data_IF_802481336594
#
_entry.id   IF_802481336594
#
_cell.length_a   1.000
_cell.length_b   1.000
_cell.length_c   1.000
_cell.angle_alpha   90.00
_cell.angle_beta   90.00
_cell.angle_gamma   90.00
#
_symmetry.space_group_name_H-M   'P 1'
#
loop_
_entity.id
_entity.type
_entity.pdbx_description
1 polymer ?
#
# COMPACT_ATOMS: atom_id res chain seq x y z
N UNK A 1 1.59 3.23 -28.02
CA UNK A 1 0.00 2.80 -27.10
C UNK A 1 -1.03 3.96 -27.01
N UNK A 2 -2.17 3.92 -27.50
CA UNK A 2 -3.49 4.78 -27.13
C UNK A 2 -3.88 5.17 -25.50
N UNK A 3 -3.77 6.38 -25.01
CA UNK A 3 -3.72 6.84 -23.56
C UNK A 3 -4.80 5.83 -22.61
N UNK A 4 -6.37 5.71 -23.85
CA UNK A 4 -7.63 5.20 -23.01
C UNK A 4 -7.16 3.99 -22.42
N UNK A 5 -5.87 2.74 -23.04
CA UNK A 5 -5.42 1.59 -22.70
C UNK A 5 -4.31 1.66 -21.34
N UNK A 6 -3.98 3.06 -20.96
CA UNK A 6 -3.34 3.12 -20.26
C UNK A 6 -3.94 3.26 -19.30
N UNK A 7 -5.05 4.34 -18.80
CA UNK A 7 -6.39 4.86 -18.27
C UNK A 7 -6.56 3.39 -17.59
N UNK A 8 -6.69 2.25 -18.26
CA UNK A 8 -7.75 1.21 -17.71
C UNK A 8 -6.96 0.19 -17.30
N UNK A 9 -5.32 0.50 -17.83
CA UNK A 9 -4.45 -0.45 -16.48
C UNK A 9 -4.10 0.00 -15.14
N UNK A 10 -4.25 1.15 -15.46
CA UNK A 10 -4.11 2.49 -14.35
C UNK A 10 -5.61 2.28 -13.20
N UNK A 11 -6.66 1.85 -13.67
CA UNK A 11 -7.83 1.69 -13.11
C UNK A 11 -7.73 0.25 -12.80
N UNK A 12 -7.35 -0.58 -13.36
CA UNK A 12 -7.18 -2.05 -12.58
C UNK A 12 -5.77 -2.13 -11.49
N UNK A 13 -5.50 -1.26 -11.77
CA UNK A 13 -4.36 -1.12 -10.53
C UNK A 13 -4.69 -0.36 -9.34
N UNK A 14 -5.32 0.55 -9.50
CA UNK A 14 -5.99 1.09 -8.53
C UNK A 14 -6.77 0.18 -7.94
N UNK A 15 -7.98 -0.46 -8.29
CA UNK A 15 -8.87 -1.86 -8.23
C UNK A 15 -8.07 -2.89 -7.04
N UNK A 16 -6.96 -3.14 -7.77
CA UNK A 16 -6.24 -3.99 -6.60
C UNK A 16 -5.33 -3.24 -5.38
N UNK A 17 -5.88 -2.70 -4.84
CA UNK A 17 -5.37 -1.97 -3.44
C UNK A 17 -6.60 -2.81 -2.63
N UNK A 18 -7.93 -2.60 -3.42
CA UNK A 18 -8.66 -3.51 -2.60
C UNK A 18 -8.49 -4.89 -1.59
N UNK A 19 -7.29 -5.67 -2.60
CA UNK A 19 -6.77 -7.01 -1.82
C UNK A 19 -5.91 -6.89 -1.06
N UNK A 20 -5.16 -5.84 -0.92
CA UNK A 20 -4.03 -5.10 0.30
C UNK A 20 -5.15 -4.95 1.31
N UNK A 21 -5.86 -4.27 1.53
CA UNK A 21 -7.13 -3.71 2.74
C UNK A 21 -7.77 -5.03 2.83
N UNK A 22 -7.80 -6.30 1.86
CA UNK A 22 -8.79 -7.31 2.53
C UNK A 22 -7.46 -7.81 3.34
N UNK A 23 -6.60 -8.05 2.88
CA UNK A 23 -5.39 -8.97 3.46
C UNK A 23 -5.17 -8.40 4.82
N UNK A 24 -5.20 -6.91 5.39
CA UNK A 24 -5.12 -6.36 6.13
C UNK A 24 -6.46 -6.72 7.52
N UNK A 25 -7.41 -6.87 6.76
CA UNK A 25 -9.02 -6.98 7.36
C UNK A 25 -8.35 -8.60 8.18
N UNK A 26 -8.20 -9.37 7.35
CA UNK A 26 -7.94 -10.86 7.45
C UNK A 26 -6.80 -10.56 8.46
N UNK A 27 -5.75 -10.51 8.63
CA UNK A 27 -5.00 -10.46 9.56
C UNK A 27 -4.84 -10.04 11.01
N UNK A 28 -6.07 -8.64 10.98
CA UNK A 28 -6.73 -8.21 11.79
C UNK A 28 -7.54 -8.99 12.88
N UNK A 29 -8.17 -9.42 12.15
CA UNK A 29 -9.15 -10.91 12.65
C UNK A 29 -8.47 -12.32 13.26
N UNK A 30 -8.07 -12.36 12.57
CA UNK A 30 -6.51 -13.57 13.01
C UNK A 30 -5.75 -13.43 14.46
N UNK A 31 -5.78 -12.52 14.22
CA UNK A 31 -4.85 -11.92 15.72
C UNK A 31 -5.38 -11.73 16.78
N UNK A 32 -6.87 -11.25 16.37
CA UNK A 32 -7.90 -10.88 17.81
C UNK A 32 -8.24 -12.57 17.73
N UNK A 33 -9.01 -13.12 17.17
CA UNK A 33 -9.05 -14.33 16.91
C UNK A 33 -8.04 -15.31 17.95
N UNK A 34 -6.57 -15.16 17.78
CA UNK A 34 -5.42 -15.76 18.09
C UNK A 34 -5.28 -15.22 20.00
N UNK A 35 -5.53 -14.06 19.85
CA UNK A 35 -5.95 -13.58 21.29
C UNK A 35 -7.11 -13.58 22.44
N UNK A 36 -8.44 -14.39 21.66
CA UNK A 36 -8.83 -14.98 22.35
C UNK A 36 -8.40 -16.53 22.64
N UNK A 37 -7.29 -16.98 22.03
CA UNK A 37 -7.84 -18.72 21.88
C UNK A 37 -6.13 -18.91 22.91
N UNK A 38 -6.01 -18.41 23.95
CA UNK A 38 -5.00 -18.74 24.79
C UNK A 38 -4.05 -17.36 24.96
N UNK A 39 -3.69 -16.85 24.25
CA UNK A 39 -3.35 -15.60 24.53
C UNK A 39 -1.53 -15.90 23.97
N UNK A 40 -1.18 -16.61 22.35
CA UNK A 40 0.21 -16.72 22.02
C UNK A 40 0.78 -14.93 21.50
N UNK A 41 1.25 -14.64 22.29
CA UNK A 41 2.19 -13.48 21.88
C UNK A 41 2.89 -13.24 20.72
N UNK A 42 3.32 -14.79 20.05
CA UNK A 42 4.19 -14.85 19.71
C UNK A 42 3.66 -14.83 17.96
N UNK A 43 3.09 -15.33 18.04
CA UNK A 43 2.12 -15.25 17.11
C UNK A 43 0.90 -13.85 16.64
N UNK A 44 0.56 -13.23 17.95
CA UNK A 44 0.18 -12.19 17.82
C UNK A 44 0.99 -11.21 17.23
N UNK A 45 2.49 -11.22 17.81
CA UNK A 45 3.74 -10.18 16.97
C UNK A 45 3.83 -11.07 15.73
N UNK A 46 3.53 -11.75 15.24
CA UNK A 46 3.85 -12.32 13.90
C UNK A 46 2.87 -11.82 13.14
N UNK A 47 1.70 -11.37 13.18
CA UNK A 47 0.72 -10.81 12.73
C UNK A 47 0.94 -9.20 12.44
N UNK A 48 1.50 -8.31 13.58
CA UNK A 48 1.82 -7.20 13.58
C UNK A 48 3.03 -7.14 12.46
N UNK A 49 3.41 -8.08 12.59
CA UNK A 49 4.59 -7.77 10.98
C UNK A 49 4.05 -8.12 9.79
N UNK A 50 3.13 -9.05 9.56
CA UNK A 50 2.27 -9.16 8.38
C UNK A 50 1.36 -7.90 8.09
N UNK A 51 1.09 -7.07 9.19
CA UNK A 51 0.71 -5.91 9.03
C UNK A 51 1.71 -4.92 8.59
N UNK A 52 2.34 -4.83 9.19
CA UNK A 52 3.34 -3.65 8.23
C UNK A 52 4.27 -4.34 6.88
N UNK A 53 3.86 -5.28 6.59
CA UNK A 53 3.93 -5.76 5.21
C UNK A 53 3.25 -5.42 4.00
N UNK A 54 1.67 -5.65 4.87
CA UNK A 54 0.81 -5.05 4.28
C UNK A 54 0.96 -3.44 3.81
N UNK A 55 1.35 -3.08 4.82
CA UNK A 55 1.42 -1.33 4.81
C UNK A 55 2.25 -0.48 4.02
N UNK A 56 3.72 -1.78 4.03
CA UNK A 56 4.47 -1.48 2.83
C UNK A 56 3.91 -1.41 1.59
N UNK A 57 3.86 -2.23 0.99
CA UNK A 57 2.70 -2.80 -0.01
C UNK A 57 1.55 -1.60 -0.37
N UNK A 58 1.01 -1.50 0.73
CA UNK A 58 -0.06 -0.22 -0.06
C UNK A 58 0.76 1.12 -0.36
N UNK A 59 1.93 1.10 0.43
CA UNK A 59 2.56 2.53 0.42
C UNK A 59 3.50 2.60 -0.97
N UNK A 60 3.96 0.90 -1.64
CA UNK A 60 4.80 1.29 -2.35
C UNK A 60 3.81 0.73 -3.88
N UNK A 61 2.79 0.66 -3.85
CA UNK A 61 1.64 0.78 -4.61
C UNK A 61 0.87 1.94 -5.03
N UNK A 62 0.80 2.98 -3.71
CA UNK A 62 0.49 3.99 -3.95
C UNK A 62 1.30 4.70 -4.58
N UNK A 63 2.66 4.53 -4.57
CA UNK A 63 3.92 5.36 -5.14
C UNK A 63 4.32 5.13 -6.63
N UNK A 64 4.01 3.76 -7.03
CA UNK A 64 4.03 3.59 -8.18
C UNK A 64 2.52 4.30 -8.91
N UNK A 65 1.37 4.00 -8.45
CA UNK A 65 0.31 4.85 -8.91
C UNK A 65 0.53 5.91 -9.25
N UNK A 66 0.56 6.45 -8.24
CA UNK A 66 1.43 8.00 -8.46
C UNK A 66 1.84 8.69 -9.27
N UNK A 67 3.48 7.86 -9.70
CA UNK A 67 4.49 7.91 -10.30
C UNK A 67 3.89 7.65 -11.62
N UNK A 68 2.99 6.79 -12.34
CA UNK A 68 2.63 6.46 -13.08
C UNK A 68 1.53 7.41 -13.95
N UNK A 69 0.43 8.11 -12.93
CA UNK A 69 -0.63 9.18 -13.28
C UNK A 69 0.53 10.28 -13.72
N UNK A 70 1.48 11.07 -13.04
CA UNK A 70 1.77 12.23 -13.21
C UNK A 70 3.03 12.05 -13.79
N UNK A 71 3.46 10.87 -14.81
CA UNK A 71 4.12 10.71 -16.11
C UNK A 71 3.37 11.19 -17.01
N UNK A 72 1.89 10.03 -16.67
CA UNK A 72 1.18 10.22 -17.94
C UNK A 72 0.27 11.83 -18.49
N UNK A 73 0.20 11.99 -17.23
CA UNK A 73 -0.74 13.75 -17.24
C UNK A 73 0.51 14.18 -17.69
N UNK A 74 1.47 14.19 -17.52
CA UNK A 74 2.87 15.00 -18.17
C UNK A 74 3.02 14.88 -19.50
N UNK A 75 2.92 13.89 -20.12
CA UNK A 75 3.06 13.85 -21.13
C UNK A 75 1.67 13.96 -22.51
N UNK A 76 0.55 13.95 -21.40
CA UNK A 76 -0.57 14.44 -21.97
C UNK A 76 -0.88 16.32 -22.22
N UNK A 77 -0.50 16.69 -21.17
CA UNK A 77 0.08 18.25 -21.73
C UNK A 77 0.84 18.74 -22.19
N UNK A 78 2.28 17.89 -22.50
CA UNK A 78 3.23 18.45 -22.94
C UNK A 78 3.07 18.13 -24.66
N UNK A 79 2.43 17.21 -24.65
CA UNK A 79 2.50 17.13 -26.19
C UNK A 79 3.38 17.08 -27.36
N UNK A 80 4.44 16.23 -26.78
CA UNK A 80 5.80 16.39 -27.10
C UNK A 80 5.25 16.05 -28.73
N UNK A 81 6.58 16.12 -29.44
CA UNK A 81 6.81 15.60 -30.99
C UNK A 81 7.30 14.63 -31.32
N UNK A 82 7.92 13.70 -30.27
CA UNK A 82 8.72 12.62 -30.02
C UNK A 82 8.28 11.56 -28.99
N UNK A 83 6.85 10.66 -28.91
CA UNK A 83 6.54 10.50 -27.47
C UNK A 83 8.33 9.71 -26.64
N UNK A 84 8.40 10.32 -25.48
CA UNK A 84 9.37 9.68 -24.36
C UNK A 84 9.14 8.67 -24.30
N UNK A 85 10.25 7.99 -23.90
CA UNK A 85 10.45 6.37 -23.31
C UNK A 85 9.18 6.68 -21.42
N UNK A 86 8.18 5.80 -21.69
CA UNK A 86 7.31 6.18 -20.38
C UNK A 86 7.83 5.67 -19.15
N UNK A 87 8.10 3.99 -19.55
CA UNK A 87 8.52 3.20 -18.37
C UNK A 87 9.81 3.74 -18.08
N UNK A 88 10.91 4.83 -18.46
CA UNK A 88 12.02 5.05 -17.87
C UNK A 88 11.76 6.39 -17.19
N UNK A 89 10.70 7.43 -17.52
CA UNK A 89 9.92 8.52 -16.52
C UNK A 89 9.19 8.21 -15.79
N UNK A 90 8.70 6.36 -15.96
CA UNK A 90 7.70 6.22 -14.85
C UNK A 90 9.08 5.87 -13.34
N UNK A 91 10.03 5.50 -13.59
CA UNK A 91 11.20 4.63 -12.65
C UNK A 91 11.68 5.71 -11.98
N UNK A 92 12.43 6.93 -12.82
CA UNK A 92 12.49 7.74 -12.49
C UNK A 92 11.99 8.75 -11.50
N UNK A 93 11.03 8.77 -11.94
CA UNK A 93 9.66 9.64 -10.87
C UNK A 93 9.47 8.37 -9.62
N UNK A 94 9.48 7.30 -9.84
CA UNK A 94 9.04 6.28 -8.58
C UNK A 94 10.27 6.36 -7.59
N UNK A 95 11.50 6.44 -8.57
CA UNK A 95 12.56 6.21 -7.05
C UNK A 95 13.06 7.56 -6.24
N UNK A 96 12.52 8.80 -7.19
CA UNK A 96 12.39 10.15 -6.36
C UNK A 96 11.33 10.17 -5.29
N UNK A 97 10.30 9.87 -5.59
CA UNK A 97 9.48 9.31 -4.91
C UNK A 97 9.99 8.47 -3.39
N UNK A 98 9.98 7.33 -3.59
CA UNK A 98 10.64 6.57 -2.61
C UNK A 98 11.60 6.74 -2.21
N UNK A 99 12.78 7.75 -2.70
CA UNK A 99 13.75 8.18 -1.49
C UNK A 99 13.30 8.77 -0.68
N UNK A 100 12.29 9.67 -0.56
CA UNK A 100 11.94 10.44 0.51
C UNK A 100 10.29 9.42 1.22
N UNK A 101 10.17 8.09 1.21
CA UNK A 101 10.25 7.28 2.21
C UNK A 101 10.70 7.09 3.37
N UNK A 102 9.87 6.90 4.72
CA UNK A 102 10.90 6.41 6.03
C UNK A 102 9.56 5.15 6.05
N UNK A 103 10.34 4.09 6.77
CA UNK A 103 9.69 2.69 7.49
C UNK A 103 9.06 3.32 8.49
N UNK A 104 9.31 4.69 9.10
CA UNK A 104 8.40 4.80 10.15
C UNK A 104 7.04 4.94 9.93
N UNK A 105 6.72 5.30 8.83
CA UNK A 105 5.43 5.84 7.99
C UNK A 105 4.44 4.64 8.01
N UNK A 106 5.08 3.25 8.20
CA UNK A 106 4.13 2.38 7.88
C UNK A 106 3.18 2.30 9.07
N UNK A 107 3.92 2.62 9.98
CA UNK A 107 3.06 2.67 11.43
C UNK A 107 1.71 3.60 11.59
N UNK A 108 2.02 4.77 10.70
CA UNK A 108 0.82 5.89 10.38
C UNK A 108 -0.54 5.55 9.57
N UNK A 109 0.18 4.11 9.01
CA UNK A 109 -1.15 3.63 7.97
C UNK A 109 -2.55 3.58 8.70
N UNK A 110 -3.73 3.72 8.60
CA UNK A 110 -5.06 3.46 8.70
C UNK A 110 -5.38 2.19 9.80
N UNK A 111 -5.00 1.09 8.62
CA UNK A 111 -5.16 0.12 9.12
C UNK A 111 -4.57 -0.61 10.49
N UNK A 112 -3.16 -0.29 9.87
CA UNK A 112 -1.86 -0.71 11.07
C UNK A 112 -2.51 -0.13 12.09
N UNK A 113 -2.61 1.33 12.36
CA UNK A 113 -3.05 2.14 13.60
C UNK A 113 -4.78 1.54 14.06
N UNK A 114 -5.12 0.94 13.46
CA UNK A 114 -6.97 0.86 13.89
C UNK A 114 -6.31 -1.13 14.81
N UNK A 115 -5.58 -1.82 13.88
CA UNK A 115 -4.97 -3.16 14.15
C UNK A 115 -4.90 -2.94 15.91
N UNK A 116 -3.64 -2.26 15.96
CA UNK A 116 -3.11 -2.15 16.95
C UNK A 116 -3.94 -1.41 18.05
N UNK A 117 -5.40 -0.56 17.77
CA UNK A 117 -6.05 0.18 19.05
C UNK A 117 -6.91 -1.24 19.17
N UNK A 118 -7.33 -2.48 18.49
CA UNK A 118 -8.40 -3.25 18.69
C UNK A 118 -7.73 -4.70 19.69
N UNK A 119 -5.88 -4.56 19.64
CA UNK A 119 -5.25 -5.15 19.95
C UNK A 119 -5.13 -4.63 21.46
N UNK A 120 -4.72 -3.43 21.96
CA UNK A 120 -4.37 -2.71 22.92
C UNK A 120 -6.29 -3.11 24.07
N UNK A 121 -7.30 -2.94 23.19
CA UNK A 121 -8.83 -2.85 23.56
C UNK A 121 -9.25 -4.71 24.46
N UNK A 122 -8.75 -5.52 23.88
CA UNK A 122 -9.27 -7.10 23.92
C UNK A 122 -7.94 -7.13 24.95
N UNK A 123 -6.65 -7.03 25.06
CA UNK A 123 -5.50 -6.93 26.41
C UNK A 123 -6.42 -6.55 27.64
N UNK A 124 -7.12 -5.19 27.67
CA UNK A 124 -7.56 -4.89 28.62
C UNK A 124 -8.96 -5.98 29.29
N UNK A 125 -9.52 -6.65 28.35
CA UNK A 125 -10.86 -7.49 29.00
C UNK A 125 -9.97 -9.02 28.88
N UNK A 126 -9.22 -9.14 28.92
CA UNK A 126 -8.52 -10.45 29.57
C UNK A 126 -8.04 -10.29 30.64
#
# INVERSE_FOLDING_TARGET
IPFNIIDTALSSLKNSQSFISSGMDIATKTALDLVESFNDEEDVNSMEKVMLEFAAMDRDLNNYIRAFEETVNQVKREKPEIIPDLEELVQEKLTAIESNNSDSDLKSNEKYVYFMDQLKEMKKQC
#
